data_IF_747719221918
#
_entry.id   IF_747719221918
#
_cell.length_a   1.000
_cell.length_b   1.000
_cell.length_c   1.000
_cell.angle_alpha   90.00
_cell.angle_beta   90.00
_cell.angle_gamma   90.00
#
_symmetry.space_group_name_H-M   'P 1'
#
loop_
_entity.id
_entity.type
_entity.pdbx_description
1 polymer ?
#
# COMPACT_ATOMS: atom_id res chain seq x y z
N UNK A 1 25.61 4.18 7.82
CA UNK A 1 25.30 2.87 6.73
C UNK A 1 23.85 3.04 6.80
N UNK A 2 23.62 3.38 5.66
CA UNK A 2 22.75 3.59 4.91
C UNK A 2 21.60 2.03 4.61
N UNK A 3 20.82 1.94 5.50
CA UNK A 3 19.54 0.76 5.77
C UNK A 3 19.44 0.72 4.30
N UNK A 4 19.62 -0.30 3.34
CA UNK A 4 18.70 -0.34 2.61
C UNK A 4 16.92 -0.53 2.83
N UNK A 5 16.73 0.37 2.31
CA UNK A 5 15.14 1.04 2.66
C UNK A 5 14.30 0.02 1.72
N UNK A 6 14.01 -0.92 1.29
CA UNK A 6 13.58 -1.43 0.41
C UNK A 6 11.62 -1.33 0.60
N UNK A 7 11.52 -0.25 0.52
CA UNK A 7 10.18 0.03 0.40
C UNK A 7 9.05 -0.39 -0.85
N UNK A 8 8.27 -0.81 -1.11
CA UNK A 8 7.47 -1.28 -2.26
C UNK A 8 5.91 -0.25 -1.65
N UNK A 9 5.15 0.37 -2.62
CA UNK A 9 4.51 0.96 -2.39
C UNK A 9 3.49 0.38 -3.70
N UNK A 10 2.71 -0.14 -2.80
CA UNK A 10 1.22 -0.81 -3.69
C UNK A 10 0.15 -0.15 -4.06
N UNK A 11 -0.06 0.44 -4.78
CA UNK A 11 -1.26 0.89 -4.98
C UNK A 11 -2.74 -0.17 -5.48
N UNK A 12 -3.94 -0.12 -4.77
CA UNK A 12 -4.74 -0.53 -5.05
C UNK A 12 -5.17 0.05 -6.72
N UNK A 13 -5.76 -0.34 -7.79
CA UNK A 13 -6.21 0.16 -9.06
C UNK A 13 -7.64 -0.51 -8.76
N UNK A 14 -8.25 -1.19 -8.47
CA UNK A 14 -9.70 -1.76 -8.63
C UNK A 14 -10.54 -0.15 -8.63
N UNK A 15 -11.57 -0.40 -9.41
CA UNK A 15 -12.47 0.17 -9.93
C UNK A 15 -12.83 1.63 -9.02
N UNK A 16 -13.25 0.68 -7.52
CA UNK A 16 -13.64 1.91 -6.64
C UNK A 16 -12.94 2.93 -6.67
N UNK A 17 -11.13 2.88 -7.24
CA UNK A 17 -10.67 4.04 -7.18
C UNK A 17 -10.54 4.52 -8.04
N UNK A 18 -11.41 4.76 -9.37
CA UNK A 18 -12.08 6.07 -9.99
C UNK A 18 -12.99 6.78 -9.12
N UNK A 19 -13.51 6.30 -8.18
CA UNK A 19 -15.09 7.69 -7.76
C UNK A 19 -13.95 8.66 -6.35
N UNK A 20 -15.03 9.67 -6.11
CA UNK A 20 -14.72 10.67 -5.26
C UNK A 20 -12.72 10.76 -5.02
N UNK A 21 -12.38 10.87 -6.00
CA UNK A 21 -10.85 11.29 -6.78
C UNK A 21 -9.83 10.37 -6.06
N UNK A 22 -9.87 9.61 -5.74
CA UNK A 22 -8.99 8.74 -5.29
C UNK A 22 -8.19 8.33 -5.77
N UNK A 23 -8.35 8.35 -7.59
CA UNK A 23 -6.88 8.38 -8.39
C UNK A 23 -6.02 9.13 -8.39
N UNK A 24 -7.35 10.49 -8.27
CA UNK A 24 -6.06 11.53 -8.52
C UNK A 24 -4.86 11.62 -6.90
N UNK A 25 -5.61 11.59 -6.23
CA UNK A 25 -4.83 10.83 -5.20
C UNK A 25 -3.46 10.14 -5.16
N UNK A 26 -3.81 9.07 -5.88
CA UNK A 26 -2.91 7.88 -6.05
C UNK A 26 -1.60 8.54 -7.14
N UNK A 27 -2.11 9.58 -7.86
CA UNK A 27 -1.20 9.92 -9.30
C UNK A 27 -0.70 11.08 -8.07
N UNK A 28 -1.03 12.13 -7.28
CA UNK A 28 -0.16 12.96 -6.98
C UNK A 28 0.56 12.17 -5.59
N UNK A 29 0.46 11.17 -5.25
CA UNK A 29 1.21 10.68 -4.23
C UNK A 29 2.13 10.02 -5.25
N UNK A 30 2.21 9.49 -5.96
CA UNK A 30 3.31 9.20 -7.08
C UNK A 30 4.18 10.35 -7.76
N UNK A 31 3.81 11.04 -8.02
CA UNK A 31 4.48 12.49 -8.77
C UNK A 31 5.24 12.84 -7.29
N UNK A 32 5.00 12.98 -6.17
CA UNK A 32 6.06 13.51 -5.38
C UNK A 32 6.65 12.62 -5.00
N UNK A 33 6.16 11.70 -4.22
CA UNK A 33 7.53 10.52 -3.85
C UNK A 33 8.45 9.83 -4.66
N UNK A 34 8.20 9.54 -6.17
CA UNK A 34 8.89 9.49 -6.92
C UNK A 34 9.98 10.67 -7.13
N UNK A 35 9.66 11.46 -7.08
CA UNK A 35 10.71 12.69 -7.42
C UNK A 35 11.56 12.81 -6.08
N UNK A 36 11.18 12.67 -4.68
CA UNK A 36 12.04 12.88 -3.63
C UNK A 36 12.55 11.70 -3.37
N UNK A 37 12.19 10.27 -3.46
CA UNK A 37 12.65 9.01 -3.17
C UNK A 37 12.78 7.91 -4.51
N UNK A 38 13.45 8.38 -5.07
CA UNK A 38 13.95 7.14 -6.57
C UNK A 38 14.10 5.70 -6.38
N UNK A 39 14.26 5.61 -4.66
CA UNK A 39 14.87 3.78 -4.95
C UNK A 39 13.58 3.45 -4.17
N UNK A 40 12.54 4.51 -4.06
CA UNK A 40 11.18 3.58 -3.39
C UNK A 40 10.19 3.04 -4.92
N UNK A 41 10.02 1.85 -4.86
CA UNK A 41 9.49 1.02 -5.78
C UNK A 41 7.83 1.19 -5.81
N UNK A 42 7.09 0.93 -7.15
CA UNK A 42 5.97 1.37 -7.03
C UNK A 42 5.45 0.12 -7.93
N UNK A 43 4.25 -0.32 -7.32
CA UNK A 43 3.07 -1.54 -7.97
C UNK A 43 1.95 -1.18 -8.05
N UNK A 44 1.09 -1.68 -9.15
CA UNK A 44 -0.12 -1.29 -9.40
C UNK A 44 -0.74 -3.28 -9.17
N UNK A 45 -1.80 -2.78 -8.24
CA UNK A 45 -2.92 -3.92 -7.58
C UNK A 45 -3.76 -3.63 -8.70
N UNK A 46 -4.40 -4.75 -9.38
CA UNK A 46 -5.74 -5.01 -10.05
C UNK A 46 -6.17 -6.81 -10.17
N UNK A 47 -6.37 -6.89 -11.22
CA UNK A 47 -6.77 -8.40 -11.61
C UNK A 47 -4.88 -9.05 -11.46
N UNK A 48 -3.69 -8.06 -11.69
CA UNK A 48 -2.57 -8.61 -11.40
C UNK A 48 -2.02 -7.34 -11.09
N UNK A 49 -0.57 -7.94 -10.22
CA UNK A 49 0.52 -6.99 -9.88
C UNK A 49 1.49 -6.46 -10.95
N UNK A 50 2.25 -5.38 -11.04
CA UNK A 50 2.81 -4.93 -12.14
C UNK A 50 3.44 -3.97 -11.76
N UNK A 51 4.82 -3.21 -12.00
CA UNK A 51 5.71 -2.13 -11.78
C UNK A 51 4.74 -0.88 -12.02
N UNK A 52 5.18 -0.24 -11.64
CA UNK A 52 4.54 1.45 -12.11
C UNK A 52 5.37 2.90 -12.25
N UNK A 53 5.91 2.81 -13.34
CA UNK A 53 6.80 3.48 -14.04
C UNK A 53 6.77 5.29 -13.94
N UNK A 54 5.00 5.54 -13.88
CA UNK A 54 5.09 6.78 -14.38
C UNK A 54 3.75 6.56 -14.08
N UNK A 55 3.40 8.24 -14.30
CA UNK A 55 2.02 8.69 -13.67
C UNK A 55 0.49 8.02 -14.73
N UNK A 56 0.86 7.53 -15.49
CA UNK A 56 0.30 6.91 -16.63
C UNK A 56 -0.63 5.47 -16.44
N UNK A 57 0.16 5.23 -15.68
CA UNK A 57 0.20 3.85 -15.72
C UNK A 57 -0.45 3.73 -14.09
N UNK A 58 -1.15 4.63 -13.71
CA UNK A 58 -1.57 4.60 -12.19
C UNK A 58 -3.63 4.55 -13.08
N UNK A 59 -3.76 3.32 -13.65
CA UNK A 59 -5.69 2.97 -13.94
C UNK A 59 -5.81 2.20 -13.29
N UNK A 60 -6.90 2.83 -12.58
CA UNK A 60 -8.00 2.57 -12.20
C UNK A 60 -9.03 1.95 -12.85
N UNK A 61 -9.11 0.16 -12.56
CA UNK A 61 -10.49 -0.39 -13.54
C UNK A 61 -10.90 -2.10 -12.68
N UNK A 62 -11.49 -2.39 -13.07
CA UNK A 62 -11.55 -4.01 -12.89
C UNK A 62 -11.84 -4.38 -11.09
N UNK A 63 -12.41 -5.67 -10.89
CA UNK A 63 -12.33 -5.88 -9.87
C UNK A 63 -10.91 -6.64 -9.22
N UNK A 64 -10.13 -6.21 -7.82
CA UNK A 64 -9.26 -6.34 -7.94
C UNK A 64 -9.45 -8.15 -6.89
N UNK A 65 -7.78 -8.56 -7.62
CA UNK A 65 -7.72 -10.15 -7.25
C UNK A 65 -6.84 -10.30 -6.00
N UNK A 66 -7.25 -10.91 -5.33
CA UNK A 66 -7.10 -11.17 -3.38
C UNK A 66 -5.57 -12.22 -4.31
N UNK A 67 -5.84 -13.27 -4.81
CA UNK A 67 -4.92 -13.76 -4.74
C UNK A 67 -3.52 -13.24 -6.07
N UNK A 68 -3.67 -12.18 -7.22
CA UNK A 68 -2.70 -11.81 -7.12
C UNK A 68 -1.59 -10.99 -6.32
N UNK A 69 -2.22 -10.71 -5.32
CA UNK A 69 -1.57 -9.61 -4.61
C UNK A 69 -0.23 -10.49 -3.71
N UNK A 70 -1.38 -11.64 -3.35
CA UNK A 70 -1.17 -12.56 -2.18
C UNK A 70 0.16 -13.48 -2.73
N UNK A 71 0.06 -13.59 -4.40
CA UNK A 71 1.25 -14.58 -4.50
C UNK A 71 2.26 -13.63 -4.75
N UNK A 72 2.02 -11.61 -5.12
CA UNK A 72 3.17 -11.19 -5.30
C UNK A 72 3.91 -11.18 -4.18
N UNK A 73 3.44 -10.76 -2.78
CA UNK A 73 3.56 -10.51 -1.45
C UNK A 73 4.56 -12.03 -0.99
N UNK A 74 4.11 -13.33 -1.40
CA UNK A 74 4.37 -14.58 -0.68
C UNK A 74 5.88 -15.12 -1.99
N UNK A 75 6.16 -14.33 -2.65
CA UNK A 75 7.01 -14.30 -3.40
C UNK A 75 8.37 -13.82 -2.53
N UNK A 76 9.14 -14.41 -2.18
CA UNK A 76 10.47 -14.51 -1.10
C UNK A 76 11.95 -13.92 -1.07
N UNK A 77 11.80 -13.38 -2.81
CA UNK A 77 12.46 -12.36 -3.90
C UNK A 77 12.02 -11.01 -3.53
N UNK A 78 11.01 -10.69 -2.87
CA UNK A 78 10.27 -9.26 -2.33
C UNK A 78 10.42 -8.72 -1.00
N UNK A 79 11.69 -9.20 -0.31
CA UNK A 79 12.26 -8.86 0.61
C UNK A 79 11.67 -6.83 0.80
N UNK A 80 11.93 -6.52 2.35
CA UNK A 80 11.63 -4.87 2.61
C UNK A 80 9.71 -4.82 3.05
N UNK A 81 9.88 -3.54 3.47
CA UNK A 81 8.49 -3.20 3.93
C UNK A 81 7.45 -3.09 2.91
N UNK A 82 6.31 -3.57 2.64
CA UNK A 82 5.25 -3.33 1.71
C UNK A 82 4.23 -2.31 2.41
N UNK A 83 3.59 -1.21 1.59
CA UNK A 83 2.57 0.00 2.00
C UNK A 83 1.45 -0.22 0.70
N UNK A 84 0.49 -0.48 1.48
CA UNK A 84 -0.62 -0.62 0.41
C UNK A 84 -1.63 0.56 0.35
N UNK A 85 -1.65 1.27 -0.67
CA UNK A 85 -2.77 2.12 -0.68
C UNK A 85 -4.22 1.89 -1.17
N UNK A 86 -5.37 2.39 -0.33
CA UNK A 86 -6.17 1.93 -1.17
C UNK A 86 -7.39 2.20 -0.21
N UNK A 87 -9.11 2.16 -0.67
CA UNK A 87 -10.17 2.41 0.22
C UNK A 87 -10.47 1.99 1.18
N UNK A 88 -9.63 0.12 1.08
CA UNK A 88 -10.13 -0.82 1.93
C UNK A 88 -11.27 -1.41 1.74
N UNK A 89 -12.06 -1.23 0.31
CA UNK A 89 -13.12 -1.92 -0.10
C UNK A 89 -12.41 -3.08 -0.74
N UNK A 90 -12.78 -4.31 -0.07
CA UNK A 90 -12.27 -5.42 -0.60
C UNK A 90 -13.00 -7.00 0.08
N UNK A 91 -13.06 -8.03 -0.65
CA UNK A 91 -13.84 -8.96 -0.29
C UNK A 91 -13.54 -9.63 1.19
N UNK A 92 -14.02 -10.10 1.68
CA UNK A 92 -13.96 -10.74 2.56
C UNK A 92 -13.00 -12.02 3.04
N UNK A 93 -11.89 -11.62 3.85
CA UNK A 93 -10.87 -12.81 4.14
C UNK A 93 -9.43 -11.92 3.45
N UNK A 94 -9.63 -11.74 2.43
CA UNK A 94 -8.38 -10.81 1.41
C UNK A 94 -7.55 -9.91 2.66
N UNK A 95 -7.74 -8.84 3.33
CA UNK A 95 -6.99 -8.35 4.25
C UNK A 95 -6.26 -9.79 4.96
N UNK A 96 -6.92 -10.80 5.56
CA UNK A 96 -5.87 -11.91 6.56
C UNK A 96 -4.95 -12.65 5.57
N UNK A 97 -5.22 -12.83 4.47
CA UNK A 97 -4.43 -13.67 3.48
C UNK A 97 -3.03 -13.01 2.53
N UNK A 98 -3.41 -11.50 2.66
CA UNK A 98 -2.43 -10.47 2.39
C UNK A 98 -1.90 -9.82 3.59
N UNK A 99 -2.20 -9.77 4.79
CA UNK A 99 -1.48 -9.61 6.02
C UNK A 99 -0.50 -11.15 5.91
N UNK A 100 -0.99 -12.43 6.07
CA UNK A 100 -0.10 -13.69 6.01
C UNK A 100 0.90 -13.64 4.97
N UNK A 101 0.19 -13.50 3.89
CA UNK A 101 1.39 -13.69 2.60
C UNK A 101 2.72 -12.43 2.79
N UNK A 102 2.32 -11.24 3.48
CA UNK A 102 3.56 -10.43 3.87
C UNK A 102 4.29 -10.48 4.87
N UNK A 103 3.63 -11.89 5.80
CA UNK A 103 4.68 -12.40 6.62
C UNK A 103 4.84 -10.89 7.64
N UNK A 104 3.53 -10.49 8.22
CA UNK A 104 3.51 -9.07 8.60
C UNK A 104 4.37 -8.05 8.49
N UNK A 105 4.89 -8.18 7.48
CA UNK A 105 6.04 -7.01 6.92
C UNK A 105 4.83 -5.55 5.96
N UNK A 106 3.76 -5.71 5.95
CA UNK A 106 2.69 -4.76 5.33
C UNK A 106 2.26 -3.70 6.25
N UNK A 107 2.25 -2.28 5.52
CA UNK A 107 1.14 -1.72 6.45
C UNK A 107 -0.01 -1.25 5.54
N UNK A 108 -0.80 -0.39 5.64
CA UNK A 108 -1.33 -0.10 4.83
C UNK A 108 -1.90 1.62 5.19
N UNK A 109 -2.31 2.34 3.77
CA UNK A 109 -2.61 3.90 4.02
C UNK A 109 -3.87 3.78 3.08
N UNK A 110 -5.34 4.42 3.75
CA UNK A 110 -6.61 4.43 3.34
C UNK A 110 -6.97 5.98 2.66
N UNK A 111 -7.46 5.55 1.35
CA UNK A 111 -7.91 6.73 1.22
C UNK A 111 -9.05 6.82 1.15
N UNK A 112 -9.94 7.30 1.87
CA UNK A 112 -11.46 7.60 2.43
C UNK A 112 -12.16 8.21 1.58
N UNK A 113 -13.01 8.72 1.67
CA UNK A 113 -14.63 8.97 0.41
C UNK A 113 -14.71 11.07 0.92
N UNK A 114 -13.92 11.33 2.12
CA UNK A 114 -13.16 12.52 2.58
C UNK A 114 -12.37 11.93 3.37
N UNK A 115 -10.44 12.26 3.13
CA UNK A 115 -9.64 12.11 4.09
C UNK A 115 -9.74 12.55 5.78
N UNK A 116 -10.50 12.19 6.07
CA UNK A 116 -10.84 12.10 7.95
C UNK A 116 -11.63 10.40 7.80
N UNK A 117 -10.79 9.44 8.54
CA UNK A 117 -10.78 9.07 9.48
C UNK A 117 -12.11 7.56 10.19
N UNK A 118 -11.44 6.69 10.04
CA UNK A 118 -12.11 5.78 10.86
C UNK A 118 -12.84 4.70 9.56
N UNK A 119 -11.67 3.81 9.43
CA UNK A 119 -12.24 2.06 9.48
C UNK A 119 -11.47 1.66 8.32
N UNK A 120 -10.06 1.41 8.68
CA UNK A 120 -8.90 0.13 8.49
C UNK A 120 -8.47 -1.06 9.86
N UNK A 121 -8.92 -0.61 10.85
CA UNK A 121 -8.67 -1.60 11.78
C UNK A 121 -9.04 -3.05 11.55
N UNK A 122 -9.37 -3.57 10.88
CA UNK A 122 -9.52 -5.15 10.81
C UNK A 122 -9.01 -5.61 9.90
N UNK A 123 -8.36 -4.86 8.75
CA UNK A 123 -7.43 -6.31 8.19
C UNK A 123 -6.12 -6.63 8.43
N UNK A 124 -5.63 -6.32 9.57
CA UNK A 124 -4.57 -6.93 10.20
C UNK A 124 -4.41 -7.86 11.17
N UNK A 125 -5.42 -8.53 11.29
CA UNK A 125 -5.65 -10.07 11.79
C UNK A 125 -5.65 -10.05 13.22
N UNK A 126 -6.53 -8.95 14.06
CA UNK A 126 -6.19 -8.86 15.56
C UNK A 126 -4.43 -8.97 16.23
N UNK A 127 -3.80 -8.19 15.39
CA UNK A 127 -2.29 -7.52 16.04
C UNK A 127 -2.46 -5.91 16.60
N UNK A 128 -2.35 -5.64 17.63
CA UNK A 128 -2.30 -4.46 18.08
C UNK A 128 -1.34 -3.66 17.70
N UNK A 129 -1.37 -2.73 16.73
CA UNK A 129 -0.57 -1.45 16.43
C UNK A 129 -1.40 -0.98 15.11
N UNK A 130 -2.48 -0.28 15.06
CA UNK A 130 -2.94 0.76 14.11
C UNK A 130 -2.64 1.38 14.05
N UNK A 131 -1.33 1.93 13.06
CA UNK A 131 -1.04 3.63 12.94
C UNK A 131 -1.86 4.24 12.00
N UNK A 132 -3.32 4.82 12.62
CA UNK A 132 -3.60 5.94 12.01
C UNK A 132 -2.54 6.94 11.34
N UNK A 133 -1.84 6.53 9.96
CA UNK A 133 -1.29 7.44 9.21
C UNK A 133 -2.13 8.32 8.48
N UNK A 134 -2.52 9.64 8.37
CA UNK A 134 -3.42 10.67 7.35
C UNK A 134 -2.43 11.37 6.26
N UNK A 135 -1.01 10.55 6.95
CA UNK A 135 -0.76 11.46 5.20
C UNK A 135 0.56 10.18 5.31
N UNK A 136 0.83 9.98 4.34
CA UNK A 136 1.27 9.04 3.47
C UNK A 136 3.19 9.64 3.28
N UNK A 137 3.17 10.52 3.33
CA UNK A 137 4.73 11.38 3.49
C UNK A 137 5.19 11.31 4.84
N UNK A 138 4.30 11.65 5.90
CA UNK A 138 4.75 11.37 7.19
C UNK A 138 5.28 10.08 7.59
N UNK A 139 4.75 8.39 7.06
CA UNK A 139 4.61 7.01 7.04
C UNK A 139 5.79 7.18 6.37
N UNK A 140 6.25 7.17 5.23
CA UNK A 140 7.28 7.22 4.54
C UNK A 140 8.56 7.77 5.55
N UNK A 141 8.26 9.59 6.29
CA UNK A 141 9.61 9.98 6.26
C UNK A 141 9.75 8.75 7.93
N UNK A 142 8.94 8.37 8.54
CA UNK A 142 8.98 7.63 9.98
C UNK A 142 9.82 6.37 9.17
N UNK A 143 9.25 5.45 8.16
CA UNK A 143 9.80 4.00 7.80
C UNK A 143 11.99 4.50 7.36
N UNK A 144 11.75 5.44 6.45
CA UNK A 144 12.47 5.72 5.60
C UNK A 144 13.97 5.94 6.82
N UNK A 145 13.83 6.99 8.46
CA UNK A 145 14.42 7.06 9.10
C UNK A 145 14.69 6.28 10.27
N UNK A 146 14.36 5.11 10.03
CA UNK A 146 14.69 4.13 11.21
C UNK A 146 13.70 4.08 12.29
N UNK A 147 12.85 4.82 12.22
CA UNK A 147 12.22 4.59 13.77
C UNK A 147 11.38 3.44 14.03
N UNK A 148 11.79 2.56 14.60
CA UNK A 148 11.55 1.19 15.00
C UNK A 148 9.98 1.20 14.75
N UNK A 149 9.44 0.55 13.90
CA UNK A 149 8.03 0.27 13.98
C UNK A 149 7.53 -1.12 14.05
N UNK A 150 7.75 -0.99 15.84
CA UNK A 150 8.02 -2.80 16.89
C UNK A 150 6.48 -3.19 16.23
N UNK A 151 6.74 -4.28 15.26
CA UNK A 151 5.08 -4.70 14.99
C UNK A 151 5.37 -6.25 15.77
N UNK A 152 5.52 -5.72 17.01
CA UNK A 152 5.03 -7.01 18.28
C UNK A 152 3.04 -7.33 18.12
#
# INVERSE_FOLDING_TARGET
MMKENNIKIIFDLSGSMNELGRRAVLRTYFAAIHKQYPDIQFWGWNKTVFPVLKVKDIVARDIVSGEALVKFLGQGKNGGVFLLVSDGIWEKGIAEDIFTAARKKILSVQIGAYAKNLMLSEAAGNSKKVWEIEDLSMLLHHLLNGMEVDCD
#
